data_IF_307462566847
#
_entry.id   IF_307462566847
#
_cell.length_a   1.000
_cell.length_b   1.000
_cell.length_c   1.000
_cell.angle_alpha   90.00
_cell.angle_beta   90.00
_cell.angle_gamma   90.00
#
_symmetry.space_group_name_H-M   'P 1'
#
loop_
_entity.id
_entity.type
_entity.pdbx_description
1 polymer ?
#
# COMPACT_ATOMS: atom_id res chain seq x y z
N UNK A 1 11.35 4.04 -3.05
CA UNK A 1 10.21 2.38 -2.44
C UNK A 1 10.19 1.54 -4.12
N UNK A 2 9.85 0.79 -4.24
CA UNK A 2 9.60 -0.21 -5.20
C UNK A 2 8.64 -1.16 -4.67
N UNK A 3 7.62 -1.51 -5.02
CA UNK A 3 5.94 -1.99 -4.81
C UNK A 3 5.32 -1.30 -3.97
N UNK A 4 4.79 -2.27 -2.81
CA UNK A 4 3.90 -1.41 -2.15
C UNK A 4 4.00 -1.05 -0.72
N UNK A 5 3.63 0.00 -0.07
CA UNK A 5 3.97 0.25 1.04
C UNK A 5 2.74 0.69 1.71
N UNK A 6 2.35 0.94 3.73
CA UNK A 6 1.48 1.60 3.75
C UNK A 6 2.56 2.56 4.61
N UNK A 7 2.43 3.87 4.04
CA UNK A 7 2.88 5.39 5.41
C UNK A 7 1.69 5.63 5.94
N UNK A 8 1.42 5.31 7.35
CA UNK A 8 0.55 5.79 8.73
C UNK A 8 1.37 7.73 8.78
N UNK A 9 0.15 8.11 8.85
CA UNK A 9 0.08 9.70 9.90
C UNK A 9 -0.71 9.85 10.82
N UNK A 10 -0.25 10.97 11.14
CA UNK A 10 -1.37 11.27 12.71
C UNK A 10 -1.31 12.67 11.87
N UNK A 11 -2.61 12.81 12.05
CA UNK A 11 -2.83 14.24 11.90
C UNK A 11 -2.99 15.28 13.17
N UNK A 12 -2.55 16.37 13.21
CA UNK A 12 -1.86 17.15 14.52
C UNK A 12 -3.13 17.27 14.22
N UNK A 13 -3.38 18.59 15.73
CA UNK A 13 -4.03 19.70 15.68
C UNK A 13 -4.32 20.99 14.72
N UNK A 14 -3.46 21.41 14.33
CA UNK A 14 -3.53 22.26 13.40
C UNK A 14 -3.61 21.34 11.79
N UNK A 15 -4.25 20.13 11.71
CA UNK A 15 -4.66 19.45 10.41
C UNK A 15 -3.12 19.12 9.59
N UNK A 16 -2.05 18.94 9.82
CA UNK A 16 -0.94 18.61 9.43
C UNK A 16 -0.52 17.56 9.86
N UNK A 17 -0.74 16.60 8.05
CA UNK A 17 -0.19 14.98 8.49
C UNK A 17 1.39 15.13 8.52
N UNK A 18 1.81 14.48 9.46
CA UNK A 18 3.04 13.62 9.82
C UNK A 18 3.43 12.47 9.55
N UNK A 19 4.56 11.99 9.53
CA UNK A 19 4.53 10.38 9.02
C UNK A 19 5.00 10.08 10.25
N UNK A 20 4.36 8.75 10.90
CA UNK A 20 4.99 7.98 11.93
C UNK A 20 5.67 6.87 11.67
N UNK A 21 5.25 5.89 10.38
CA UNK A 21 5.53 5.17 10.04
C UNK A 21 5.73 4.65 8.95
N UNK A 22 6.77 3.66 8.05
CA UNK A 22 6.84 3.51 6.67
C UNK A 22 6.65 1.68 6.47
N UNK A 23 5.73 1.28 6.44
CA UNK A 23 5.72 -0.08 6.44
C UNK A 23 5.95 -0.52 4.66
N UNK A 24 7.33 -1.20 4.57
CA UNK A 24 7.14 -1.70 3.24
C UNK A 24 6.85 -3.12 2.95
N UNK A 25 6.89 -3.89 3.77
CA UNK A 25 5.99 -5.10 3.38
C UNK A 25 4.54 -4.89 4.58
N UNK A 26 3.58 -4.13 3.72
CA UNK A 26 2.21 -4.22 4.86
C UNK A 26 1.05 -5.66 4.96
N UNK A 27 0.40 -5.82 5.96
CA UNK A 27 -0.86 -6.81 5.95
C UNK A 27 -1.07 -7.42 4.83
N UNK A 28 -1.92 -8.22 4.03
CA UNK A 28 -2.16 -8.09 3.33
C UNK A 28 -3.72 -9.26 3.21
N UNK A 29 -4.00 -9.92 4.76
CA UNK A 29 -4.94 -10.53 5.30
C UNK A 29 -6.04 -9.57 4.57
N UNK A 30 -7.49 -10.17 4.70
CA UNK A 30 -8.84 -9.30 4.24
C UNK A 30 -8.92 -7.93 5.27
N UNK A 31 -8.52 -8.65 6.58
CA UNK A 31 -8.59 -7.62 7.75
C UNK A 31 -7.61 -6.83 8.08
N UNK A 32 -6.64 -6.82 7.01
CA UNK A 32 -5.85 -5.59 7.01
C UNK A 32 -5.74 -4.08 6.23
N UNK A 33 -5.81 -3.16 6.02
CA UNK A 33 -5.47 -2.27 6.00
C UNK A 33 -5.24 -1.60 4.75
N UNK A 34 -4.71 -2.38 3.70
CA UNK A 34 -4.19 -2.40 2.04
C UNK A 34 -5.27 -3.19 1.35
N UNK A 35 -5.65 -4.19 1.73
CA UNK A 35 -6.93 -4.52 1.48
C UNK A 35 -8.04 -4.33 1.07
N UNK A 36 -8.29 -3.63 2.57
CA UNK A 36 -9.75 -3.03 2.80
C UNK A 36 -9.47 -1.52 1.84
N UNK A 37 -8.44 -0.54 1.90
CA UNK A 37 -8.30 0.48 0.60
C UNK A 37 -8.40 0.23 -0.66
N UNK A 38 -7.77 -1.17 -0.93
CA UNK A 38 -7.93 -1.58 -2.36
C UNK A 38 -9.57 -2.14 -2.56
N UNK A 39 -10.08 -2.43 -1.72
CA UNK A 39 -11.78 -2.74 -2.12
C UNK A 39 -12.31 -1.29 -2.24
N UNK A 40 -12.54 -0.71 -1.13
CA UNK A 40 -12.90 0.30 -1.23
C UNK A 40 -13.19 1.07 -2.38
N UNK A 41 -11.84 1.10 -3.38
CA UNK A 41 -11.73 1.79 -4.67
C UNK A 41 -12.08 1.16 -5.65
N UNK A 42 -12.73 -0.16 -5.36
CA UNK A 42 -13.41 -0.96 -6.26
C UNK A 42 -12.47 -2.10 -6.91
N UNK A 43 -11.06 -1.99 -6.91
CA UNK A 43 -9.95 -2.58 -7.72
C UNK A 43 -9.85 -3.54 -6.82
N UNK A 44 -9.14 -4.95 -7.35
CA UNK A 44 -9.01 -6.25 -7.43
C UNK A 44 -7.48 -6.02 -6.80
N UNK A 45 -7.19 -6.93 -5.45
CA UNK A 45 -5.99 -6.64 -4.67
C UNK A 45 -5.15 -7.88 -5.44
N UNK A 46 -5.63 -9.09 -6.45
CA UNK A 46 -4.97 -9.83 -6.78
C UNK A 46 -4.21 -9.19 -8.41
N UNK A 47 -5.27 -8.40 -9.28
CA UNK A 47 -4.78 -7.43 -10.01
C UNK A 47 -3.70 -5.95 -9.71
N UNK A 48 -3.95 -5.59 -8.91
CA UNK A 48 -3.06 -5.14 -8.20
C UNK A 48 -1.67 -5.29 -8.13
N UNK A 49 -1.76 -6.54 -7.36
CA UNK A 49 -0.25 -7.70 -7.37
C UNK A 49 0.17 -8.23 -8.51
N UNK A 50 -0.62 -8.53 -8.83
CA UNK A 50 -0.15 -9.03 -10.08
C UNK A 50 0.43 -7.59 -11.24
N UNK A 51 0.39 -6.55 -11.89
CA UNK A 51 0.97 -5.41 -11.87
C UNK A 51 2.18 -5.17 -11.34
N UNK A 52 2.27 -5.56 -9.66
CA UNK A 52 3.19 -5.08 -9.33
C UNK A 52 4.43 -6.30 -9.47
N UNK A 53 3.92 -7.13 -9.48
CA UNK A 53 4.71 -8.69 -10.07
C UNK A 53 5.45 -8.30 -11.42
N UNK A 54 4.59 -7.87 -12.33
CA UNK A 54 5.09 -7.77 -13.58
C UNK A 54 5.92 -6.86 -13.58
N UNK A 55 5.60 -5.07 -13.01
CA UNK A 55 7.06 -4.53 -13.02
C UNK A 55 8.23 -4.64 -12.16
N UNK A 56 8.22 -5.73 -11.27
CA UNK A 56 9.58 -5.98 -10.75
C UNK A 56 9.96 -6.87 -11.70
N UNK A 57 9.44 -7.84 -12.48
CA UNK A 57 10.37 -8.62 -13.50
C UNK A 57 10.94 -8.16 -14.46
N UNK A 58 9.83 -6.88 -14.85
CA UNK A 58 10.32 -6.15 -15.78
C UNK A 58 11.70 -5.47 -15.45
N UNK A 59 12.10 -5.01 -14.50
CA UNK A 59 12.88 -3.86 -13.79
C UNK A 59 14.10 -4.77 -13.68
N UNK A 60 14.31 -6.18 -13.35
CA UNK A 60 15.36 -6.41 -13.03
C UNK A 60 15.64 -7.59 -14.27
N UNK A 61 15.33 -6.72 -15.80
CA UNK A 61 15.80 -7.48 -16.90
C UNK A 61 16.70 -5.88 -17.38
#
# INVERSE_FOLDING_TARGET
LKGIVRIDFIITKDHVPVVIEVNSIPGLSPASIVPQQVTYRSCSLSMMLAALAEEAMASNQ
#
